data_IF_755502858064
#
_entry.id   IF_755502858064
#
_cell.length_a   1.000
_cell.length_b   1.000
_cell.length_c   1.000
_cell.angle_alpha   90.00
_cell.angle_beta   90.00
_cell.angle_gamma   90.00
#
_symmetry.space_group_name_H-M   'P 1'
#
loop_
_entity.id
_entity.type
_entity.pdbx_description
1 polymer ?
#
# COMPACT_ATOMS: atom_id res chain seq x y z
N UNK A 1 0.37 12.91 22.67
CA UNK A 1 0.95 12.83 21.78
C UNK A 1 1.42 11.08 21.23
N UNK A 2 0.28 10.36 21.39
CA UNK A 2 0.36 8.89 21.47
C UNK A 2 -0.33 8.78 20.53
N UNK A 3 0.11 8.08 19.17
CA UNK A 3 -0.17 7.77 18.53
C UNK A 3 0.10 5.78 18.44
N UNK A 4 -0.60 5.56 19.36
CA UNK A 4 -1.29 3.66 19.66
C UNK A 4 -1.24 3.45 18.49
N UNK A 5 -0.08 2.38 17.99
CA UNK A 5 -0.27 1.42 16.78
C UNK A 5 -1.28 -0.03 17.20
N UNK A 6 -2.61 0.55 17.45
CA UNK A 6 -3.77 -0.65 17.26
C UNK A 6 -3.28 -1.10 16.26
N UNK A 7 -3.00 -2.94 16.48
CA UNK A 7 -3.59 -3.47 15.55
C UNK A 7 -4.62 -3.54 15.46
N UNK A 8 -4.88 -3.27 13.74
CA UNK A 8 -6.35 -3.37 13.43
C UNK A 8 -6.58 -5.23 13.25
N UNK A 9 -7.60 -5.01 13.47
CA UNK A 9 -8.30 -6.99 13.13
C UNK A 9 -7.86 -7.66 12.55
N UNK A 10 -7.49 -6.92 11.34
CA UNK A 10 -6.93 -7.32 9.68
C UNK A 10 -5.42 -7.63 9.94
N UNK A 11 -4.86 -7.15 10.64
CA UNK A 11 -3.23 -7.55 11.10
C UNK A 11 -2.72 -8.71 12.30
N UNK A 12 -3.93 -8.57 13.32
CA UNK A 12 -3.97 -9.44 14.29
C UNK A 12 -3.90 -10.81 13.27
N UNK A 13 -5.26 -11.12 12.51
CA UNK A 13 -5.16 -12.68 11.49
C UNK A 13 -3.78 -12.67 10.89
N UNK A 14 -3.65 -12.00 10.07
CA UNK A 14 -2.16 -12.27 10.03
C UNK A 14 -1.08 -13.16 10.64
N UNK A 15 -0.98 -12.18 11.80
CA UNK A 15 -0.21 -13.20 12.85
C UNK A 15 -0.48 -14.06 13.46
N UNK A 16 -1.52 -14.62 13.69
CA UNK A 16 -2.50 -15.54 13.78
C UNK A 16 -2.43 -16.89 12.97
N UNK A 17 -2.23 -16.53 11.94
CA UNK A 17 -1.80 -17.23 10.75
C UNK A 17 -0.82 -17.64 11.06
N UNK A 18 0.21 -16.70 10.61
CA UNK A 18 1.90 -17.16 11.01
C UNK A 18 2.49 -18.12 11.92
N UNK A 19 1.86 -17.72 13.28
CA UNK A 19 1.95 -18.60 14.61
C UNK A 19 0.97 -19.87 14.47
N UNK A 20 0.07 -20.41 13.94
CA UNK A 20 -0.33 -21.42 13.46
C UNK A 20 0.67 -22.20 12.24
N UNK A 21 1.06 -20.93 11.18
CA UNK A 21 2.07 -21.97 10.30
C UNK A 21 3.64 -22.41 11.15
N UNK A 22 4.03 -21.31 12.66
CA UNK A 22 5.22 -21.87 13.24
C UNK A 22 4.66 -23.26 14.08
N UNK A 23 3.78 -23.43 14.32
CA UNK A 23 2.89 -24.62 15.15
C UNK A 23 3.21 -25.48 14.51
N UNK A 24 2.73 -25.52 13.46
CA UNK A 24 3.24 -26.56 12.33
C UNK A 24 4.62 -27.16 11.83
N UNK A 25 5.28 -26.12 12.06
CA UNK A 25 6.90 -26.40 11.38
C UNK A 25 7.09 -27.11 12.60
N UNK A 26 6.93 -26.76 14.14
CA UNK A 26 7.06 -27.03 15.36
C UNK A 26 7.00 -28.49 15.37
N UNK A 27 5.78 -29.02 15.22
CA UNK A 27 5.45 -30.42 15.01
C UNK A 27 6.29 -31.37 14.40
N UNK A 28 6.24 -30.71 12.86
CA UNK A 28 7.15 -31.76 12.14
C UNK A 28 8.51 -31.77 12.44
N UNK A 29 8.96 -30.92 13.45
CA UNK A 29 10.72 -30.97 13.81
C UNK A 29 10.86 -31.95 15.12
N UNK A 30 9.51 -31.88 16.22
CA UNK A 30 9.87 -32.14 17.53
C UNK A 30 8.46 -33.63 17.19
N UNK A 31 7.69 -33.84 16.63
CA UNK A 31 6.34 -34.37 16.64
C UNK A 31 5.61 -34.22 17.96
N UNK A 32 5.54 -33.00 18.50
CA UNK A 32 5.03 -32.72 19.14
C UNK A 32 4.35 -30.84 19.52
N UNK A 33 2.96 -31.24 19.52
CA UNK A 33 2.10 -29.96 18.96
C UNK A 33 2.41 -28.93 20.19
N UNK A 34 2.57 -27.84 20.01
CA UNK A 34 3.04 -26.60 21.14
C UNK A 34 1.63 -26.51 22.57
N UNK A 35 1.34 -26.61 23.58
CA UNK A 35 0.41 -26.52 24.30
C UNK A 35 -0.14 -25.10 24.31
N UNK A 36 0.64 -23.86 23.65
CA UNK A 36 0.02 -22.26 23.94
C UNK A 36 0.30 -21.67 22.34
N UNK A 37 -0.20 -20.93 21.57
CA UNK A 37 0.17 -19.98 20.90
C UNK A 37 -0.66 -18.53 21.74
N UNK A 38 0.60 -17.61 21.73
CA UNK A 38 -0.01 -16.65 22.08
C UNK A 38 1.10 -15.49 21.08
N UNK A 39 -0.18 -13.97 20.75
CA UNK A 39 0.65 -13.12 20.47
C UNK A 39 1.22 -12.14 21.48
N UNK A 40 2.26 -11.25 21.69
CA UNK A 40 2.35 -10.24 22.74
C UNK A 40 2.40 -8.86 21.56
N UNK A 41 1.72 -8.06 22.13
CA UNK A 41 2.06 -6.22 21.38
C UNK A 41 3.14 -6.07 22.22
N UNK A 42 2.96 -4.22 21.53
CA UNK A 42 3.91 -3.57 22.57
C UNK A 42 3.50 -3.35 24.08
N UNK A 43 2.94 -2.98 24.20
CA UNK A 43 2.14 -3.12 25.53
C UNK A 43 2.33 -4.33 26.23
N UNK A 44 3.43 -5.46 26.12
CA UNK A 44 2.89 -6.37 26.57
C UNK A 44 1.44 -7.18 27.08
N UNK A 45 0.66 -7.04 26.48
CA UNK A 45 -0.22 -7.57 26.30
C UNK A 45 -0.47 -9.24 25.68
N UNK A 46 -0.61 -10.29 26.21
CA UNK A 46 -0.82 -11.49 25.66
C UNK A 46 -2.44 -11.66 25.31
N UNK A 47 -1.94 -11.95 23.64
CA UNK A 47 -3.74 -12.44 23.19
C UNK A 47 -3.88 -13.93 23.09
N UNK A 48 -3.89 -15.09 23.44
CA UNK A 48 -4.13 -16.80 23.01
C UNK A 48 -4.71 -16.66 22.09
N UNK A 49 -4.13 -17.72 21.30
CA UNK A 49 -4.59 -17.80 19.25
C UNK A 49 -5.17 -19.39 19.74
N UNK A 50 -6.10 -19.83 19.37
CA UNK A 50 -7.04 -20.90 19.33
C UNK A 50 -6.03 -21.58 18.03
N UNK A 51 -5.90 -22.81 18.47
CA UNK A 51 -5.24 -24.03 17.32
C UNK A 51 -5.71 -25.52 17.14
N UNK A 52 -5.89 -25.68 16.02
CA UNK A 52 -5.40 -27.21 16.25
C UNK A 52 -4.59 -27.71 15.01
N UNK A 53 -3.92 -29.10 15.21
CA UNK A 53 -3.05 -29.47 14.26
C UNK A 53 -3.96 -29.96 12.62
N UNK A 54 -5.05 -29.91 12.79
CA UNK A 54 -5.80 -29.87 11.63
C UNK A 54 -5.72 -28.41 10.23
N UNK A 55 -5.97 -27.46 11.43
CA UNK A 55 -5.89 -25.55 11.11
C UNK A 55 -4.81 -25.71 10.40
N UNK A 56 -3.56 -26.14 11.29
CA UNK A 56 -2.85 -25.74 11.03
C UNK A 56 -1.46 -26.40 10.07
N UNK A 57 -1.72 -27.67 9.91
CA UNK A 57 -1.74 -28.50 8.73
C UNK A 57 -2.29 -27.60 7.10
N UNK A 58 -3.37 -27.18 7.45
CA UNK A 58 -4.75 -26.40 6.72
C UNK A 58 -3.72 -24.99 6.15
N UNK A 59 -3.43 -23.73 7.24
CA UNK A 59 -2.60 -23.31 6.57
C UNK A 59 -1.15 -23.55 5.98
N UNK A 60 -0.72 -24.93 6.45
CA UNK A 60 0.90 -25.25 5.77
C UNK A 60 0.71 -25.81 4.45
N UNK A 61 -0.72 -26.42 3.98
CA UNK A 61 -0.59 -27.02 2.34
C UNK A 61 -1.06 -25.59 1.85
N UNK A 62 -1.78 -24.35 2.11
CA UNK A 62 -2.08 -22.96 1.47
C UNK A 62 -0.91 -22.31 1.29
N UNK A 63 0.14 -22.06 2.41
CA UNK A 63 1.24 -21.78 2.06
C UNK A 63 2.15 -22.40 0.93
N UNK A 64 2.36 -24.00 0.65
CA UNK A 64 2.86 -24.39 0.26
C UNK A 64 2.25 -24.03 -1.41
N UNK A 65 1.34 -24.09 -1.10
CA UNK A 65 0.32 -23.91 -2.96
C UNK A 65 0.62 -22.48 -3.18
N UNK A 66 0.66 -21.28 -2.53
CA UNK A 66 0.77 -19.94 -2.93
C UNK A 66 2.04 -20.01 -2.84
N UNK A 67 3.15 -20.77 -2.62
CA UNK A 67 4.84 -20.60 -2.96
C UNK A 67 4.61 -21.49 -4.43
N UNK A 68 4.18 -22.21 -4.14
CA UNK A 68 4.38 -23.15 -5.96
C UNK A 68 4.21 -22.03 -7.16
N UNK A 69 2.68 -21.96 -6.96
CA UNK A 69 1.96 -21.11 -8.33
C UNK A 69 2.99 -19.47 -8.06
N UNK A 70 4.01 -18.88 -6.88
CA UNK A 70 4.88 -17.87 -7.63
C UNK A 70 5.86 -18.38 -7.70
N UNK A 71 6.42 -19.25 -7.68
CA UNK A 71 7.75 -20.10 -8.42
C UNK A 71 7.53 -20.42 -9.88
N UNK A 72 5.90 -20.95 -10.32
CA UNK A 72 5.74 -21.40 -11.69
C UNK A 72 5.36 -19.41 -12.49
N UNK A 73 5.12 -18.93 -11.85
CA UNK A 73 4.83 -17.79 -11.97
C UNK A 73 6.40 -16.59 -12.56
N UNK A 74 7.12 -17.12 -11.38
CA UNK A 74 8.95 -16.91 -11.89
C UNK A 74 9.32 -17.18 -13.23
N UNK A 75 9.45 -19.03 -13.73
CA UNK A 75 9.75 -19.76 -14.71
C UNK A 75 9.19 -18.81 -15.47
N UNK A 76 7.72 -18.80 -15.92
CA UNK A 76 7.00 -18.33 -16.80
C UNK A 76 7.46 -16.75 -17.21
N UNK A 77 7.31 -16.41 -16.18
CA UNK A 77 7.52 -14.59 -16.54
C UNK A 77 6.24 -14.10 -16.39
N UNK A 78 5.20 -14.67 -15.92
CA UNK A 78 3.68 -14.10 -15.80
C UNK A 78 3.27 -14.08 -14.39
N UNK A 79 2.96 -12.75 -14.57
CA UNK A 79 2.57 -12.17 -13.21
C UNK A 79 1.24 -11.88 -13.20
N UNK A 80 0.50 -12.62 -12.51
CA UNK A 80 -0.91 -11.63 -12.48
C UNK A 80 -1.51 -10.67 -11.19
N UNK A 81 -1.77 -9.07 -11.47
CA UNK A 81 -1.68 -8.43 -10.60
C UNK A 81 -2.81 -8.81 -9.72
N UNK A 82 -2.86 -8.35 -7.71
CA UNK A 82 -4.11 -8.34 -7.46
C UNK A 82 -4.10 -7.13 -6.53
N UNK A 83 -5.33 -6.44 -7.71
CA UNK A 83 -5.24 -4.97 -7.46
C UNK A 83 -6.22 -5.31 -6.28
N UNK A 84 -6.01 -4.65 -5.13
CA UNK A 84 -6.68 -4.08 -4.03
C UNK A 84 -6.77 -2.79 -3.62
N UNK A 85 -7.46 -2.53 -2.85
CA UNK A 85 -7.22 -0.72 -2.35
C UNK A 85 -5.77 -1.06 -0.79
N UNK A 86 -5.92 -2.06 -0.14
CA UNK A 86 -5.04 -2.93 0.65
C UNK A 86 -3.76 -3.06 -0.06
N UNK A 87 -3.61 -4.03 -0.88
CA UNK A 87 -2.31 -4.08 -1.82
C UNK A 87 -1.61 -3.36 -2.48
N UNK A 88 -2.28 -2.32 -2.85
CA UNK A 88 -2.19 -1.07 -4.10
C UNK A 88 -1.81 0.14 -2.97
N UNK A 89 -1.97 0.26 -1.86
CA UNK A 89 -1.90 1.25 -0.92
C UNK A 89 -0.29 1.46 -0.79
N UNK A 90 0.52 0.62 -0.47
CA UNK A 90 2.14 0.45 -0.22
C UNK A 90 3.04 -0.17 -1.33
N UNK A 91 2.18 -0.68 -2.67
CA UNK A 91 2.71 -1.05 -3.86
C UNK A 91 3.88 0.01 -4.65
N UNK A 92 5.25 -0.53 -4.77
CA UNK A 92 6.06 0.61 -5.09
C UNK A 92 5.97 0.30 -6.79
N UNK A 93 5.38 0.02 -7.20
CA UNK A 93 5.12 -0.35 -8.57
C UNK A 93 3.50 0.12 -9.15
N UNK A 94 3.34 0.94 -8.34
CA UNK A 94 1.94 1.01 -8.96
C UNK A 94 1.64 2.27 -10.28
N UNK A 95 2.89 2.65 -10.37
CA UNK A 95 3.02 4.14 -11.49
C UNK A 95 3.50 3.18 -12.92
N UNK A 96 3.52 2.11 -12.73
CA UNK A 96 3.83 1.39 -13.82
C UNK A 96 2.37 0.03 -13.88
N UNK A 97 2.34 -0.82 -13.49
CA UNK A 97 0.67 -1.10 -13.28
C UNK A 97 -0.34 -1.09 -13.98
N UNK A 98 -0.48 -1.27 -15.30
CA UNK A 98 -1.28 -0.74 -16.00
C UNK A 98 -3.11 -1.22 -15.20
N UNK A 99 -3.33 -2.23 -14.48
CA UNK A 99 -4.56 -2.37 -13.53
C UNK A 99 -4.86 -1.14 -12.56
N UNK A 100 -3.66 -1.19 -12.00
CA UNK A 100 -3.63 0.17 -10.95
C UNK A 100 -4.26 1.80 -11.88
N UNK A 101 -3.74 2.41 -13.03
CA UNK A 101 -3.75 3.24 -13.85
C UNK A 101 -5.03 3.11 -14.77
N UNK A 102 -5.77 2.04 -14.52
CA UNK A 102 -6.85 1.97 -15.22
C UNK A 102 -7.88 2.46 -14.05
N UNK A 103 -7.83 1.96 -12.73
CA UNK A 103 -8.56 2.29 -11.82
C UNK A 103 -8.38 4.07 -11.53
N UNK A 104 -7.02 4.30 -11.44
CA UNK A 104 -6.80 5.70 -11.10
C UNK A 104 -7.90 6.37 -11.57
N UNK A 105 -7.84 6.07 -13.20
CA UNK A 105 -8.25 6.90 -14.58
C UNK A 105 -9.99 7.33 -13.89
N UNK A 106 -10.61 6.17 -13.22
CA UNK A 106 -11.84 6.10 -13.51
C UNK A 106 -12.28 6.61 -11.69
N UNK A 107 -11.43 5.68 -10.42
CA UNK A 107 -11.99 6.62 -9.41
C UNK A 107 -11.04 8.11 -8.76
N UNK A 108 -12.04 9.12 -8.58
CA UNK A 108 -11.79 10.30 -8.43
C UNK A 108 -11.44 10.37 -6.73
N UNK A 109 -11.50 8.92 -6.08
CA UNK A 109 -11.27 9.27 -4.46
C UNK A 109 -10.57 7.98 -4.26
N UNK A 110 -8.91 8.26 -4.69
CA UNK A 110 -7.96 7.78 -4.95
C UNK A 110 -6.68 8.44 -3.96
N UNK A 111 -6.27 8.22 -3.66
CA UNK A 111 -4.93 9.66 -3.10
C UNK A 111 -3.52 9.79 -3.26
N UNK A 112 -3.86 9.18 -4.87
CA UNK A 112 -2.96 9.12 -5.88
C UNK A 112 -3.55 9.66 -7.28
N UNK A 113 -3.18 10.42 -8.16
CA UNK A 113 -3.45 11.37 -8.97
C UNK A 113 -2.60 11.20 -10.55
N UNK A 114 -3.21 10.89 -11.64
CA UNK A 114 -2.08 10.79 -12.81
C UNK A 114 -2.94 12.56 -13.65
N UNK A 115 -2.22 13.06 -14.57
CA UNK A 115 -3.30 13.90 -15.64
C UNK A 115 -2.09 14.60 -16.15
N UNK A 116 -2.39 15.60 -16.99
CA UNK A 116 -1.18 16.34 -17.48
C UNK A 116 -1.42 17.61 -16.72
N UNK A 117 0.17 18.19 -16.52
CA UNK A 117 0.58 19.28 -15.52
C UNK A 117 0.36 20.51 -16.01
N UNK A 118 -0.95 21.40 -16.13
CA UNK A 118 -1.03 22.16 -16.49
C UNK A 118 -0.13 23.96 -16.40
N UNK A 119 0.19 23.41 -14.75
CA UNK A 119 0.29 24.93 -14.11
C UNK A 119 1.15 24.77 -12.81
N UNK A 120 2.04 25.40 -12.79
CA UNK A 120 2.81 25.27 -11.13
C UNK A 120 2.93 26.45 -10.57
N UNK A 121 2.72 27.00 -9.16
CA UNK A 121 2.62 28.40 -8.33
C UNK A 121 3.24 28.20 -7.69
N UNK A 122 4.45 28.76 -7.50
CA UNK A 122 5.25 28.92 -6.25
C UNK A 122 4.93 30.34 -5.43
N UNK A 123 4.51 30.11 -4.34
CA UNK A 123 3.74 30.78 -3.25
C UNK A 123 4.87 31.48 -2.24
N UNK A 124 5.17 32.75 -1.89
CA UNK A 124 6.02 33.33 -1.03
C UNK A 124 6.35 32.88 0.42
N UNK A 125 4.99 32.12 0.85
CA UNK A 125 5.51 31.26 2.46
C UNK A 125 6.24 29.89 1.76
N UNK A 126 6.83 30.16 0.59
CA UNK A 126 7.40 28.45 -0.11
C UNK A 126 6.94 27.42 -0.70
N UNK A 127 5.56 27.92 -0.14
CA UNK A 127 4.82 26.20 -0.43
C UNK A 127 4.70 26.31 -2.40
N UNK A 128 4.48 25.01 -2.72
CA UNK A 128 3.85 25.14 -4.21
C UNK A 128 3.19 24.56 -4.56
N UNK A 129 2.27 24.68 -5.45
CA UNK A 129 0.98 23.84 -5.50
C UNK A 129 1.10 23.74 -6.90
N UNK A 130 0.26 22.63 -7.61
CA UNK A 130 0.25 21.87 -9.01
C UNK A 130 -1.35 21.99 -8.93
N UNK A 131 -1.51 21.90 -10.43
CA UNK A 131 -2.72 21.95 -11.30
C UNK A 131 -2.65 21.04 -12.33
N UNK A 132 -3.59 19.91 -12.07
CA UNK A 132 -3.25 18.62 -12.97
C UNK A 132 -4.45 18.88 -13.48
N UNK A 133 -4.76 18.49 -15.00
CA UNK A 133 -5.66 17.95 -15.68
C UNK A 133 -6.06 16.63 -16.02
N UNK A 134 -7.45 16.49 -15.77
CA UNK A 134 -7.43 14.65 -16.17
C UNK A 134 -8.95 14.86 -16.71
N UNK A 135 -8.73 14.59 -18.41
CA UNK A 135 -10.29 14.84 -19.26
C UNK A 135 -10.75 16.33 -18.47
N UNK A 136 -11.97 16.47 -17.90
CA UNK A 136 -12.93 17.54 -17.74
C UNK A 136 -12.09 17.73 -16.14
N UNK A 137 -11.93 17.01 -15.39
CA UNK A 137 -11.62 17.14 -14.20
C UNK A 137 -10.28 18.18 -13.85
N UNK A 138 -10.26 18.72 -13.49
CA UNK A 138 -9.03 20.08 -12.73
C UNK A 138 -8.61 19.34 -11.13
N UNK A 139 -7.76 18.74 -10.36
CA UNK A 139 -7.12 18.72 -8.96
C UNK A 139 -6.06 19.44 -9.35
N UNK A 140 -5.93 19.87 -7.62
CA UNK A 140 -5.36 20.90 -7.52
C UNK A 140 -4.21 20.38 -6.14
N UNK A 141 -2.98 20.13 -6.30
CA UNK A 141 -1.75 19.24 -5.06
C UNK A 141 -1.38 20.51 -4.71
N UNK A 142 -1.53 20.64 -2.98
CA UNK A 142 -1.42 21.61 -2.46
C UNK A 142 0.24 21.29 -1.81
N UNK A 143 1.50 22.14 -1.06
CA UNK A 143 1.75 21.77 -0.40
C UNK A 143 3.18 21.48 -0.53
N UNK A 144 3.48 21.53 -2.25
CA UNK A 144 4.86 20.35 -2.38
C UNK A 144 5.83 21.35 -1.86
N UNK A 145 7.16 21.09 -1.51
CA UNK A 145 8.14 22.22 -0.46
C UNK A 145 9.01 22.97 -2.51
N UNK A 146 9.49 23.93 -1.51
CA UNK A 146 10.39 24.97 -2.87
C UNK A 146 11.18 24.27 -3.68
N UNK A 147 11.68 23.31 -2.99
CA UNK A 147 12.49 22.72 -3.53
C UNK A 147 12.37 22.05 -4.91
N UNK A 148 11.09 21.44 -5.10
CA UNK A 148 10.26 21.07 -5.99
C UNK A 148 9.66 21.42 -7.20
N UNK A 149 10.19 22.75 -6.86
CA UNK A 149 9.44 23.90 -8.02
C UNK A 149 10.00 23.76 -9.41
N UNK A 150 11.13 23.70 -9.59
CA UNK A 150 12.06 24.02 -10.77
C UNK A 150 11.55 22.62 -11.36
N UNK A 151 11.64 21.55 -10.96
CA UNK A 151 11.31 20.08 -11.06
C UNK A 151 9.95 19.89 -12.17
N UNK A 152 8.89 20.68 -10.95
CA UNK A 152 7.94 20.49 -11.72
C UNK A 152 7.36 21.42 -12.72
N UNK A 153 8.08 22.62 -12.66
CA UNK A 153 8.12 23.56 -13.79
C UNK A 153 8.48 23.57 -15.00
N UNK A 154 9.74 22.37 -15.13
CA UNK A 154 10.52 21.06 -16.16
C UNK A 154 9.04 20.60 -16.71
N UNK A 155 8.37 20.29 -16.24
CA UNK A 155 7.28 19.27 -16.74
C UNK A 155 5.94 19.74 -16.79
N UNK A 156 5.87 20.60 -17.49
CA UNK A 156 4.60 21.61 -17.77
C UNK A 156 4.28 21.16 -18.68
N UNK A 157 2.82 20.96 -19.65
CA UNK A 157 2.44 19.68 -20.52
C UNK A 157 2.80 18.71 -20.29
N UNK A 158 3.49 17.90 -19.49
CA UNK A 158 3.79 16.40 -19.87
C UNK A 158 2.65 15.64 -18.64
N UNK A 159 2.55 14.40 -19.23
CA UNK A 159 1.29 13.83 -18.32
C UNK A 159 2.44 13.31 -17.05
N UNK A 160 1.93 13.36 -15.83
CA UNK A 160 2.58 12.75 -14.85
C UNK A 160 1.64 12.14 -13.99
N UNK A 161 2.23 11.44 -12.77
CA UNK A 161 1.27 10.68 -11.74
C UNK A 161 2.29 11.29 -10.54
N UNK A 162 1.42 11.51 -9.46
CA UNK A 162 1.66 11.87 -8.30
C UNK A 162 0.90 10.85 -6.78
N UNK A 163 1.37 10.53 -6.46
CA UNK A 163 1.38 9.25 -5.51
C UNK A 163 1.76 9.82 -3.87
N UNK A 164 0.67 8.85 -3.45
CA UNK A 164 0.92 9.41 -1.69
C UNK A 164 0.66 10.61 -1.45
N UNK A 165 -0.36 11.34 -1.60
CA UNK A 165 -1.03 12.05 -1.42
C UNK A 165 -1.98 11.99 -0.48
N UNK A 166 -2.62 13.41 0.44
CA UNK A 166 -3.60 13.11 1.30
C UNK A 166 -4.53 13.97 0.80
N UNK A 167 -6.09 13.69 0.84
CA UNK A 167 -7.06 14.09 0.59
C UNK A 167 -7.49 15.30 1.97
N UNK A 168 -8.02 16.12 0.85
CA UNK A 168 -8.67 17.42 1.28
C UNK A 168 -9.72 17.38 1.68
N UNK A 169 -10.67 17.84 2.37
CA UNK A 169 -12.26 18.65 2.58
C UNK A 169 -12.66 18.35 1.34
N UNK A 170 -12.21 19.44 0.26
CA UNK A 170 -12.42 20.24 -0.81
C UNK A 170 -12.27 18.73 -2.20
N UNK A 171 -13.39 18.68 -2.83
CA UNK A 171 -13.46 17.58 -3.90
C UNK A 171 -11.95 18.14 -5.04
N UNK A 172 -10.87 17.28 -5.42
CA UNK A 172 -10.57 17.28 -6.28
C UNK A 172 -8.92 17.97 -5.84
N UNK A 173 -9.29 18.81 -4.11
CA UNK A 173 -8.01 19.24 -3.57
C UNK A 173 -7.25 18.14 -2.92
N UNK A 174 -5.66 17.73 -2.98
CA UNK A 174 -5.14 17.17 -2.07
C UNK A 174 -3.39 17.44 -1.90
N UNK A 175 -2.95 17.17 -0.98
CA UNK A 175 -2.09 17.82 -0.27
C UNK A 175 -0.79 16.42 -0.27
N UNK A 176 0.44 17.90 -1.44
CA UNK A 176 1.40 16.82 -0.54
C UNK A 176 1.72 16.18 0.47
N UNK A 177 2.70 15.17 0.63
CA UNK A 177 3.45 14.56 2.17
C UNK A 177 4.94 14.53 1.98
N UNK A 178 5.23 13.95 2.84
CA UNK A 178 6.78 13.74 2.92
C UNK A 178 7.12 12.45 1.99
N UNK A 179 6.21 11.59 1.95
CA UNK A 179 6.20 10.68 1.03
C UNK A 179 5.89 10.71 -0.57
N UNK A 180 5.18 11.82 -0.44
CA UNK A 180 4.53 12.22 -2.12
C UNK A 180 6.08 11.77 -3.01
N UNK A 181 5.65 11.00 -4.11
CA UNK A 181 6.11 10.65 -5.02
C UNK A 181 5.48 11.26 -6.69
N UNK A 182 6.57 11.56 -7.61
CA UNK A 182 6.03 11.89 -8.60
C UNK A 182 6.71 11.19 -9.76
N UNK A 183 6.18 10.85 -10.58
CA UNK A 183 6.44 9.94 -12.26
C UNK A 183 6.05 10.77 -13.38
N UNK A 184 6.55 10.64 -14.16
CA UNK A 184 6.82 11.38 -15.70
C UNK A 184 6.76 9.76 -16.42
#
# INVERSE_FOLDING_TARGET
MESLFMLTDNHKEEYKAQLKLYAYLYFENTGKLPTKLSLVDLAKQKFMVDFSLSECIGMFEEAKKLLQCTNESIVTGIFVANPTQTNCRYCLYRPACSFYQCQLKIDSDMNDVSGSLRNVVKYQNGNVNVFLQRGDRQFTITNFPAEKYNILKGSINKNIGIYNLRREATKFVLSATKTTMIYE
#
